data_IF_801324497730
#
_entry.id   IF_801324497730
#
_cell.length_a   1.000
_cell.length_b   1.000
_cell.length_c   1.000
_cell.angle_alpha   90.00
_cell.angle_beta   90.00
_cell.angle_gamma   90.00
#
_symmetry.space_group_name_H-M   'P 1'
#
loop_
_entity.id
_entity.type
_entity.pdbx_description
1 polymer ?
#
# COMPACT_ATOMS: atom_id res chain seq x y z
N UNK A 1 23.54 92.95 5.63
CA UNK A 1 23.69 91.20 4.72
C UNK A 1 23.75 90.39 5.16
N UNK A 2 22.56 89.12 5.25
CA UNK A 2 22.70 88.19 4.47
C UNK A 2 21.58 87.02 4.61
N UNK A 3 20.75 86.60 4.19
CA UNK A 3 19.84 85.93 4.01
C UNK A 3 19.63 84.64 4.50
N UNK A 4 18.76 83.91 5.16
CA UNK A 4 18.12 82.63 4.28
C UNK A 4 16.82 81.92 4.66
N UNK A 5 15.51 82.48 4.05
CA UNK A 5 14.40 80.98 4.25
C UNK A 5 14.89 79.96 3.52
N UNK A 6 14.81 78.89 3.54
CA UNK A 6 13.27 78.39 3.47
C UNK A 6 13.06 76.76 3.43
N UNK A 7 11.98 76.00 3.81
CA UNK A 7 11.50 75.47 3.19
C UNK A 7 10.96 73.31 3.46
N UNK A 8 10.22 73.16 3.86
CA UNK A 8 9.60 72.31 3.37
C UNK A 8 10.09 70.46 3.53
N UNK A 9 9.84 69.96 4.48
CA UNK A 9 9.41 68.49 3.77
C UNK A 9 9.17 67.99 2.67
N UNK A 10 9.62 66.78 2.05
CA UNK A 10 8.70 65.36 1.71
C UNK A 10 8.39 64.61 2.39
N UNK A 11 7.36 63.80 2.06
CA UNK A 11 6.48 62.64 2.67
C UNK A 11 7.06 61.82 1.48
N UNK A 12 7.67 60.67 2.46
CA UNK A 12 7.78 59.68 0.80
C UNK A 12 7.48 58.18 2.25
N UNK A 13 6.78 56.98 1.43
CA UNK A 13 6.04 56.03 1.93
C UNK A 13 7.31 54.83 1.67
N UNK A 14 6.84 53.83 2.68
CA UNK A 14 7.91 52.65 2.26
C UNK A 14 7.34 51.62 1.62
N UNK A 15 8.13 51.67 0.53
CA UNK A 15 7.42 50.43 -0.30
C UNK A 15 8.26 48.58 0.41
N UNK A 16 7.10 47.63 0.38
CA UNK A 16 7.43 46.52 0.53
C UNK A 16 8.25 45.62 -0.49
N UNK A 17 9.63 45.12 0.48
CA UNK A 17 10.71 44.58 -0.48
C UNK A 17 9.94 42.88 -0.44
N UNK A 18 10.16 42.30 -1.71
CA UNK A 18 9.88 41.29 -2.14
C UNK A 18 11.36 40.26 -2.23
N UNK A 19 11.43 39.40 -1.18
CA UNK A 19 12.24 38.51 -1.15
C UNK A 19 12.46 37.81 -2.14
N UNK A 20 13.95 37.53 -3.25
CA UNK A 20 13.98 36.72 -3.93
C UNK A 20 15.37 36.23 -3.46
N UNK A 21 15.40 34.96 -3.05
CA UNK A 21 16.63 34.16 -2.83
C UNK A 21 17.19 33.42 -3.88
N UNK A 22 18.27 34.11 -4.33
CA UNK A 22 19.33 33.92 -5.46
C UNK A 22 20.57 32.51 -4.47
N UNK A 23 20.63 31.61 -5.69
CA UNK A 23 21.38 30.36 -4.83
C UNK A 23 22.85 31.15 -5.36
N UNK A 24 24.09 30.56 -4.01
CA UNK A 24 25.37 31.40 -4.51
C UNK A 24 26.11 29.69 -4.58
N UNK A 25 26.56 29.65 -6.00
CA UNK A 25 27.88 28.84 -6.29
C UNK A 25 29.17 28.99 -5.30
N UNK A 26 29.74 28.39 -4.89
CA UNK A 26 30.96 28.60 -4.01
C UNK A 26 32.36 27.94 -4.65
N UNK A 27 32.71 28.54 -5.94
CA UNK A 27 34.27 28.36 -6.20
C UNK A 27 35.00 28.87 -5.39
N UNK A 28 36.14 27.88 -4.63
CA UNK A 28 37.66 28.28 -4.33
C UNK A 28 38.85 27.62 -4.35
N UNK A 29 39.41 27.62 -5.60
CA UNK A 29 40.48 26.97 -5.74
C UNK A 29 41.54 27.51 -4.46
N UNK A 30 42.05 25.70 -4.19
CA UNK A 30 44.03 25.91 -3.87
C UNK A 30 44.83 24.82 -4.21
N UNK A 31 45.85 24.99 -4.93
CA UNK A 31 46.97 23.61 -5.67
C UNK A 31 47.10 23.10 -3.84
N UNK A 32 48.14 21.53 -3.72
CA UNK A 32 48.52 21.09 -4.79
C UNK A 32 49.36 19.58 -3.84
N UNK A 33 49.26 18.39 -4.41
CA UNK A 33 50.31 17.45 -3.85
C UNK A 33 50.11 16.08 -5.01
N UNK A 34 50.59 16.12 -5.87
CA UNK A 34 50.94 14.82 -7.00
C UNK A 34 51.29 13.28 -5.77
N UNK A 35 50.67 12.57 -6.05
CA UNK A 35 51.35 10.87 -6.07
C UNK A 35 50.53 10.24 -7.11
N UNK A 36 51.33 9.91 -7.91
CA UNK A 36 51.55 8.64 -9.24
C UNK A 36 51.23 7.75 -8.38
N UNK A 37 50.32 7.16 -9.30
CA UNK A 37 50.10 5.17 -9.33
C UNK A 37 49.71 5.16 -10.45
N UNK A 38 50.47 4.43 -12.15
CA UNK A 38 50.32 3.89 -12.90
C UNK A 38 50.42 1.88 -12.62
N UNK A 39 48.94 1.99 -13.27
CA UNK A 39 49.01 0.32 -14.31
C UNK A 39 47.85 0.25 -14.48
N UNK A 40 47.57 -0.24 -15.63
CA UNK A 40 47.86 -0.55 -16.64
C UNK A 40 46.62 -0.97 -17.83
N UNK A 41 46.55 -0.57 -18.79
CA UNK A 41 45.31 -1.23 -19.62
C UNK A 41 46.01 -2.48 -19.95
N UNK A 42 45.00 -3.64 -20.08
CA UNK A 42 45.26 -5.21 -20.67
C UNK A 42 44.20 -5.30 -21.28
N UNK A 43 43.81 -5.35 -22.92
CA UNK A 43 43.23 -6.19 -23.74
C UNK A 43 43.50 -7.50 -23.79
N UNK A 44 42.66 -8.51 -23.89
CA UNK A 44 42.24 -9.35 -25.07
C UNK A 44 41.31 -10.40 -24.64
N UNK A 45 40.01 -10.45 -25.90
CA UNK A 45 40.18 -12.01 -26.69
C UNK A 45 39.39 -12.97 -25.73
N UNK A 46 37.66 -13.27 -26.16
CA UNK A 46 37.81 -13.94 -27.45
C UNK A 46 36.98 -15.34 -27.14
N UNK A 47 35.65 -15.64 -27.46
CA UNK A 47 35.43 -17.42 -27.77
C UNK A 47 35.26 -18.16 -26.69
N UNK A 48 34.53 -18.88 -26.85
CA UNK A 48 33.79 -19.86 -27.42
C UNK A 48 32.41 -20.40 -27.35
N UNK A 49 30.94 -20.54 -27.07
CA UNK A 49 30.37 -21.93 -27.75
C UNK A 49 29.96 -22.84 -26.75
N UNK A 50 28.61 -23.40 -27.08
CA UNK A 50 27.71 -24.27 -27.20
C UNK A 50 27.74 -24.91 -25.68
N UNK A 51 26.39 -24.89 -25.51
CA UNK A 51 25.79 -26.14 -24.24
C UNK A 51 24.56 -26.67 -25.56
N UNK A 52 25.20 -27.84 -25.83
CA UNK A 52 24.44 -28.84 -27.03
C UNK A 52 23.94 -29.80 -25.95
N UNK A 53 23.14 -30.48 -25.25
CA UNK A 53 22.24 -31.84 -25.48
C UNK A 53 23.10 -33.26 -24.72
N UNK A 54 22.73 -33.93 -23.66
CA UNK A 54 23.34 -35.09 -23.76
C UNK A 54 21.50 -35.61 -23.23
N UNK A 55 20.66 -36.14 -24.20
CA UNK A 55 20.32 -37.25 -24.21
C UNK A 55 21.17 -38.51 -23.51
N UNK A 56 19.88 -39.06 -22.35
CA UNK A 56 20.62 -41.14 -22.61
C UNK A 56 19.14 -41.56 -21.26
N UNK A 57 18.27 -41.84 -22.28
CA UNK A 57 17.88 -42.88 -21.23
C UNK A 57 16.94 -43.61 -20.18
N UNK A 58 15.98 -44.31 -20.37
CA UNK A 58 15.37 -45.35 -21.50
C UNK A 58 14.09 -45.41 -21.02
N UNK A 59 13.32 -45.53 -21.74
CA UNK A 59 11.68 -46.13 -21.84
C UNK A 59 11.77 -47.46 -20.98
N UNK A 60 10.46 -47.48 -20.47
CA UNK A 60 9.88 -48.81 -20.05
C UNK A 60 8.30 -48.63 -20.07
N UNK A 61 7.49 -49.23 -21.58
CA UNK A 61 6.28 -49.55 -22.26
C UNK A 61 6.02 -50.31 -21.43
N UNK A 62 5.03 -50.75 -20.27
CA UNK A 62 4.32 -51.82 -20.44
C UNK A 62 2.77 -51.52 -20.13
N UNK A 63 2.45 -51.93 -21.47
CA UNK A 63 1.41 -51.62 -21.97
C UNK A 63 0.05 -52.88 -20.93
N UNK A 64 -0.80 -51.96 -20.70
CA UNK A 64 -2.51 -52.72 -20.50
C UNK A 64 -2.82 -53.68 -19.85
N UNK A 65 -3.67 -53.76 -19.00
CA UNK A 65 -5.00 -54.59 -19.18
C UNK A 65 -5.72 -54.40 -18.03
N UNK A 66 -6.95 -53.83 -18.18
CA UNK A 66 -8.59 -54.40 -17.25
C UNK A 66 -8.58 -55.70 -16.75
N UNK A 67 -8.98 -56.21 -16.33
CA UNK A 67 -9.26 -57.62 -15.38
C UNK A 67 -9.69 -57.62 -13.89
N UNK A 68 -10.88 -57.75 -13.67
CA UNK A 68 -11.38 -58.23 -12.86
C UNK A 68 -11.54 -59.63 -12.73
N UNK A 69 -12.40 -60.75 -12.46
CA UNK A 69 -12.39 -60.77 -10.82
C UNK A 69 -11.42 -62.02 -9.82
N UNK A 70 -11.94 -62.98 -8.94
CA UNK A 70 -13.29 -62.94 -8.15
C UNK A 70 -13.28 -62.94 -6.58
N UNK A 71 -14.70 -62.58 -5.83
CA UNK A 71 -14.72 -63.67 -4.57
C UNK A 71 -14.34 -63.32 -3.27
N UNK A 72 -15.08 -63.19 -2.61
CA UNK A 72 -14.97 -63.56 -0.77
C UNK A 72 -14.90 -62.65 0.29
N UNK A 73 -15.66 -62.68 1.13
CA UNK A 73 -15.50 -61.36 2.46
C UNK A 73 -14.58 -61.52 3.28
N UNK A 74 -13.94 -60.63 4.24
CA UNK A 74 -14.17 -61.03 5.41
C UNK A 74 -14.01 -59.35 5.89
N UNK A 75 -14.50 -59.16 6.93
CA UNK A 75 -14.51 -57.48 7.92
C UNK A 75 -12.96 -57.22 8.43
N UNK A 76 -13.22 -56.07 8.33
CA UNK A 76 -12.00 -55.08 8.46
C UNK A 76 -12.23 -53.70 8.38
N UNK A 77 -12.74 -53.22 9.15
CA UNK A 77 -13.12 -51.59 9.33
C UNK A 77 -12.24 -50.71 8.89
N UNK A 78 -12.07 -49.72 8.03
CA UNK A 78 -11.35 -48.86 7.79
C UNK A 78 -12.20 -47.71 7.80
N UNK A 79 -12.10 -46.79 9.16
CA UNK A 79 -12.60 -45.77 10.15
C UNK A 79 -12.33 -44.45 8.50
N UNK A 80 -12.98 -44.14 7.82
CA UNK A 80 -12.34 -42.99 7.72
C UNK A 80 -12.20 -42.04 8.39
N UNK A 81 -10.90 -41.79 8.25
CA UNK A 81 -10.54 -40.38 9.27
C UNK A 81 -11.28 -39.21 8.81
N UNK A 82 -11.89 -38.56 9.51
CA UNK A 82 -12.89 -37.19 8.75
C UNK A 82 -11.70 -36.38 8.75
N UNK A 83 -11.82 -35.71 7.02
CA UNK A 83 -11.07 -34.51 6.87
C UNK A 83 -11.37 -33.76 7.60
N UNK A 84 -10.25 -33.32 8.64
CA UNK A 84 -10.45 -31.89 9.86
C UNK A 84 -10.75 -30.95 8.86
N UNK A 85 -11.83 -30.67 8.90
CA UNK A 85 -12.34 -29.16 8.30
C UNK A 85 -11.08 -28.55 8.58
N UNK A 86 -10.80 -27.35 7.68
CA UNK A 86 -9.85 -26.61 7.75
C UNK A 86 -10.46 -25.08 7.61
N UNK A 87 -11.62 -25.27 8.55
CA UNK A 87 -13.03 -24.58 8.80
C UNK A 87 -12.56 -23.26 9.93
N UNK A 88 -11.20 -23.74 11.23
CA UNK A 88 -11.29 -22.94 12.03
C UNK A 88 -10.88 -21.41 11.76
N UNK A 89 -10.26 -21.01 10.49
CA UNK A 89 -10.17 -19.55 10.43
C UNK A 89 -11.45 -18.88 10.10
N UNK A 90 -12.49 -19.03 9.54
CA UNK A 90 -13.56 -18.43 9.25
C UNK A 90 -13.99 -17.81 10.54
N UNK A 91 -13.90 -18.45 11.22
CA UNK A 91 -14.48 -17.86 12.72
C UNK A 91 -14.17 -16.30 12.49
N UNK A 92 -13.40 -15.47 12.15
CA UNK A 92 -12.92 -14.54 12.62
C UNK A 92 -12.35 -13.22 11.10
N UNK A 93 -13.12 -14.12 9.74
CA UNK A 93 -13.42 -13.43 8.83
C UNK A 93 -14.69 -12.21 9.00
N UNK A 94 -14.76 -11.30 9.46
CA UNK A 94 -15.98 -10.60 9.07
C UNK A 94 -15.79 -10.04 8.12
N UNK A 95 -16.70 -9.45 7.47
CA UNK A 95 -17.42 -8.36 6.34
C UNK A 95 -17.79 -6.96 7.20
N UNK A 96 -17.44 -6.24 6.69
CA UNK A 96 -18.05 -4.87 7.60
C UNK A 96 -18.32 -3.99 6.67
N UNK A 97 -19.67 -3.58 6.20
CA UNK A 97 -20.28 -1.73 5.46
C UNK A 97 -19.90 -0.74 6.41
N UNK A 98 -19.30 0.17 6.04
CA UNK A 98 -18.87 1.08 6.86
C UNK A 98 -19.69 2.31 6.24
N UNK A 99 -20.83 2.98 6.41
CA UNK A 99 -21.13 3.95 5.59
C UNK A 99 -20.22 5.38 5.95
N UNK A 100 -20.66 6.72 5.61
CA UNK A 100 -19.71 7.66 5.76
C UNK A 100 -20.82 8.87 6.16
N UNK A 101 -20.10 9.85 6.51
CA UNK A 101 -21.32 11.36 6.99
C UNK A 101 -21.88 11.63 5.23
N UNK A 102 -21.40 11.99 4.44
CA UNK A 102 -21.26 12.48 3.04
C UNK A 102 -21.81 10.86 2.29
N UNK A 103 -22.86 10.26 2.47
CA UNK A 103 -23.01 9.20 1.73
C UNK A 103 -21.97 8.63 1.09
N UNK A 104 -22.05 7.74 0.85
CA UNK A 104 -21.40 6.28 0.23
C UNK A 104 -21.31 5.50 1.69
N UNK A 105 -20.86 4.26 0.63
CA UNK A 105 -20.27 3.21 1.86
C UNK A 105 -18.61 2.71 1.31
N UNK A 106 -17.84 1.94 2.50
CA UNK A 106 -16.62 0.88 1.64
C UNK A 106 -16.77 -0.17 2.44
N UNK A 107 -16.66 -1.13 1.64
CA UNK A 107 -16.71 -2.67 2.20
C UNK A 107 -15.41 -3.22 2.44
N UNK A 108 -15.48 -3.78 3.93
CA UNK A 108 -13.83 -4.47 4.32
C UNK A 108 -13.71 -5.96 5.44
N UNK A 109 -13.05 -6.24 4.66
CA UNK A 109 -13.14 -7.59 5.75
C UNK A 109 -11.74 -7.52 6.96
N UNK A 110 -12.22 -7.29 7.89
CA UNK A 110 -11.02 -7.93 9.20
C UNK A 110 -10.81 -8.76 9.61
N UNK A 111 -9.69 -9.37 9.94
CA UNK A 111 -9.05 -10.24 10.98
C UNK A 111 -7.99 -10.09 11.49
N UNK A 112 -7.85 -10.64 12.48
CA UNK A 112 -6.40 -10.34 13.48
C UNK A 112 -6.31 -11.88 13.82
N UNK A 113 -4.79 -12.38 13.75
CA UNK A 113 -4.25 -12.95 14.57
C UNK A 113 -3.55 -13.07 15.66
N UNK A 114 -3.72 -13.87 16.60
CA UNK A 114 -3.14 -13.38 17.65
C UNK A 114 -1.66 -14.15 17.63
N UNK A 115 -1.53 -15.03 17.28
CA UNK A 115 0.07 -15.61 17.12
C UNK A 115 1.19 -15.12 16.87
N UNK A 116 0.97 -13.94 15.93
CA UNK A 116 2.03 -13.10 15.55
C UNK A 116 1.13 -11.41 15.66
N UNK A 117 0.94 -11.36 16.59
CA UNK A 117 0.00 -9.69 16.71
C UNK A 117 -0.40 -9.32 15.85
N UNK A 118 -0.75 -9.57 14.79
CA UNK A 118 -0.75 -9.04 13.36
C UNK A 118 -2.73 -8.77 13.13
N UNK A 119 -2.71 -7.97 12.75
CA UNK A 119 -4.00 -7.05 12.29
C UNK A 119 -4.35 -7.18 10.89
N UNK A 120 -5.12 -7.66 9.93
CA UNK A 120 -5.49 -8.02 8.75
C UNK A 120 -6.52 -7.18 8.62
N UNK A 121 -6.33 -6.02 7.35
CA UNK A 121 -7.83 -5.41 7.02
C UNK A 121 -7.65 -5.75 5.18
N UNK A 122 -8.81 -6.24 5.08
CA UNK A 122 -9.10 -5.89 3.13
C UNK A 122 -10.08 -5.14 2.85
N UNK A 123 -9.73 -4.60 2.19
CA UNK A 123 -10.29 -2.97 1.63
C UNK A 123 -10.97 -4.00 0.48
N UNK A 124 -12.20 -3.86 0.49
CA UNK A 124 -13.22 -4.99 -1.02
C UNK A 124 -13.43 -3.52 -1.65
N UNK A 125 -14.29 -2.94 -1.84
CA UNK A 125 -14.73 -2.02 -2.91
C UNK A 125 -15.77 -1.12 -2.09
N UNK A 126 -15.67 0.51 -2.62
CA UNK A 126 -16.22 1.75 -2.32
C UNK A 126 -17.80 1.66 -3.21
N UNK A 127 -18.52 2.08 -2.99
CA UNK A 127 -19.57 2.66 -3.41
C UNK A 127 -20.29 3.50 -2.68
N UNK A 128 -21.44 4.60 -3.72
CA UNK A 128 -21.98 5.94 -4.05
C UNK A 128 -21.15 6.90 -3.16
N UNK A 129 -20.00 6.52 -3.31
CA UNK A 129 -19.07 7.80 -3.29
C UNK A 129 -19.21 9.14 -3.78
N UNK A 130 -19.23 8.98 -5.06
CA UNK A 130 -19.66 9.84 -6.10
C UNK A 130 -20.81 10.38 -6.51
N UNK A 131 -21.15 11.73 -6.89
CA UNK A 131 -22.24 12.25 -7.81
C UNK A 131 -22.34 11.75 -9.03
N UNK A 132 -23.64 11.17 -9.46
CA UNK A 132 -23.78 10.68 -10.43
C UNK A 132 -23.74 11.34 -11.63
N UNK A 133 -23.66 12.63 -11.79
CA UNK A 133 -22.88 13.33 -12.79
C UNK A 133 -21.15 13.91 -13.00
N UNK A 134 -20.85 13.63 -11.83
CA UNK A 134 -19.27 13.75 -12.02
C UNK A 134 -18.59 13.44 -12.57
N UNK A 135 -18.01 13.58 -13.53
CA UNK A 135 -17.04 13.24 -14.54
C UNK A 135 -16.16 12.33 -14.32
N UNK A 136 -16.26 10.93 -14.56
CA UNK A 136 -15.29 10.01 -14.37
C UNK A 136 -13.88 10.17 -14.44
N UNK A 137 -13.30 10.91 -15.49
CA UNK A 137 -11.98 11.17 -15.80
C UNK A 137 -11.43 11.92 -14.87
N UNK A 138 -12.34 12.18 -13.93
CA UNK A 138 -11.61 13.28 -12.86
C UNK A 138 -11.33 12.12 -11.38
N UNK A 139 -11.97 11.26 -11.45
CA UNK A 139 -12.08 9.98 -10.12
C UNK A 139 -10.42 9.42 -10.19
N UNK A 140 -9.68 9.55 -8.62
CA UNK A 140 -8.47 8.90 -8.58
C UNK A 140 -8.97 8.76 -7.13
N UNK A 141 -9.62 7.24 -7.02
CA UNK A 141 -10.15 6.91 -5.78
C UNK A 141 -8.90 6.14 -4.77
N UNK A 142 -8.34 6.33 -3.70
CA UNK A 142 -7.64 6.12 -2.79
C UNK A 142 -8.28 5.43 -1.37
N UNK A 143 -7.94 4.66 -0.55
CA UNK A 143 -8.22 4.37 0.50
C UNK A 143 -7.01 4.58 1.32
N UNK A 144 -7.10 5.45 2.15
CA UNK A 144 -6.07 5.63 3.67
C UNK A 144 -6.53 4.81 4.73
N UNK A 145 -5.50 3.99 5.54
CA UNK A 145 -6.16 3.65 6.41
C UNK A 145 -4.70 4.06 7.67
N UNK A 146 -5.23 4.16 8.83
CA UNK A 146 -4.24 3.98 9.85
C UNK A 146 -4.55 3.95 11.73
N UNK A 147 -4.22 3.62 12.34
CA UNK A 147 -4.43 3.23 13.92
C UNK A 147 -4.47 3.91 14.76
N UNK A 148 -5.67 4.74 15.58
CA UNK A 148 -5.15 5.77 16.42
C UNK A 148 -5.51 4.98 17.74
N UNK A 149 -4.70 5.80 18.64
CA UNK A 149 -4.48 6.79 18.78
C UNK A 149 -2.95 7.11 18.16
N UNK A 150 -2.65 8.25 17.74
CA UNK A 150 -1.34 8.22 17.11
C UNK A 150 -1.22 8.52 15.73
N UNK A 151 -2.17 7.93 14.95
CA UNK A 151 -1.77 7.71 13.39
C UNK A 151 -1.19 7.21 13.14
N UNK A 152 -0.67 5.61 13.57
CA UNK A 152 0.26 4.78 13.57
C UNK A 152 0.18 3.83 12.27
N UNK A 153 0.82 3.30 11.77
CA UNK A 153 1.28 2.49 10.64
C UNK A 153 0.45 3.25 9.43
N UNK A 154 0.37 4.12 8.75
CA UNK A 154 -0.69 4.60 7.83
C UNK A 154 0.07 3.95 6.59
N UNK A 155 -0.91 3.52 6.02
CA UNK A 155 -0.94 3.10 4.93
C UNK A 155 -2.11 3.31 3.99
N UNK A 156 -1.68 3.24 2.60
CA UNK A 156 -2.45 3.67 1.54
C UNK A 156 -2.61 2.56 0.31
N UNK A 157 -3.55 2.33 -0.27
CA UNK A 157 -4.20 1.69 -1.44
C UNK A 157 -3.32 1.87 -2.36
N UNK A 158 -3.40 1.27 -3.76
CA UNK A 158 -3.27 1.79 -5.12
C UNK A 158 -4.88 2.68 -5.65
N UNK A 159 -4.23 3.69 -6.51
CA UNK A 159 -5.49 4.32 -6.97
C UNK A 159 -6.13 3.81 -7.97
N UNK A 160 -7.46 3.53 -7.84
CA UNK A 160 -8.38 3.31 -9.01
C UNK A 160 -8.84 4.48 -9.46
N UNK A 161 -8.51 4.91 -10.72
CA UNK A 161 -9.00 5.80 -11.89
C UNK A 161 -10.39 5.54 -12.32
N UNK A 162 -10.75 6.37 -12.86
CA UNK A 162 -11.85 6.36 -13.67
C UNK A 162 -12.95 5.46 -13.41
N UNK A 163 -13.42 5.07 -12.13
CA UNK A 163 -14.34 4.28 -11.73
C UNK A 163 -15.58 5.30 -10.25
N UNK A 164 -16.91 5.09 -10.51
CA UNK A 164 -17.27 5.53 -9.14
C UNK A 164 -17.29 4.26 -8.55
N UNK A 165 -17.32 2.89 -8.66
CA UNK A 165 -17.40 1.92 -8.01
C UNK A 165 -16.11 1.11 -7.62
N UNK A 166 -15.54 1.55 -7.06
CA UNK A 166 -13.66 1.09 -7.41
C UNK A 166 -13.75 -0.06 -5.86
N UNK A 167 -12.87 -1.19 -7.12
CA UNK A 167 -12.73 -2.53 -6.58
C UNK A 167 -11.36 -2.70 -6.51
N UNK A 168 -10.92 -2.80 -4.99
CA UNK A 168 -9.77 -2.74 -4.40
C UNK A 168 -8.71 -4.06 -4.40
N UNK A 169 -9.93 -5.04 -3.49
CA UNK A 169 -9.40 -6.26 -2.83
C UNK A 169 -7.65 -5.95 -2.33
N UNK A 170 -7.61 -5.07 -1.71
CA UNK A 170 -6.42 -5.32 -1.24
C UNK A 170 -5.86 -5.24 0.03
N UNK A 171 -5.04 -5.94 0.71
CA UNK A 171 -4.42 -6.82 1.80
C UNK A 171 -3.96 -5.53 2.11
N UNK A 172 -4.44 -5.10 3.65
CA UNK A 172 -3.07 -4.29 4.83
C UNK A 172 -3.08 -4.72 5.53
N UNK A 173 -1.66 -4.81 6.13
CA UNK A 173 -1.23 -5.25 7.58
C UNK A 173 -0.70 -4.78 8.66
N UNK A 174 -1.18 -4.94 9.72
CA UNK A 174 -0.67 -4.06 10.99
C UNK A 174 -0.01 -4.84 12.30
N UNK A 175 1.23 -4.58 12.57
CA UNK A 175 2.02 -5.91 13.09
C UNK A 175 2.41 -5.04 14.55
N UNK A 176 2.83 -6.18 15.31
CA UNK A 176 3.16 -5.34 16.86
C UNK A 176 1.73 -5.13 17.59
N UNK A 177 0.62 -5.56 17.40
CA UNK A 177 -0.69 -5.03 18.17
C UNK A 177 -0.88 -6.29 18.89
N UNK A 178 -0.24 -6.34 20.01
CA UNK A 178 -1.35 -7.10 21.36
C UNK A 178 -2.21 -7.07 21.74
N UNK A 179 -2.97 -8.01 22.12
CA UNK A 179 -4.34 -8.09 22.41
C UNK A 179 -4.60 -6.67 23.28
N UNK A 180 -3.82 -6.29 24.46
CA UNK A 180 -4.17 -5.07 24.80
C UNK A 180 -4.04 -3.72 24.26
N UNK A 181 -3.20 -3.67 23.85
CA UNK A 181 -2.90 -2.71 22.30
C UNK A 181 -4.51 -2.60 21.96
N UNK A 182 -4.59 -3.42 21.27
CA UNK A 182 -6.01 -4.17 20.17
C UNK A 182 -7.36 -3.40 20.70
N UNK A 183 -7.32 -3.30 22.23
CA UNK A 183 -8.65 -3.20 23.22
C UNK A 183 -8.55 -1.43 23.35
N UNK A 184 -7.62 -0.93 22.84
CA UNK A 184 -7.41 0.38 22.84
C UNK A 184 -6.90 1.46 22.01
N UNK A 185 -7.04 0.57 20.65
CA UNK A 185 -7.29 1.51 19.87
C UNK A 185 -8.32 0.87 18.45
N UNK A 186 -7.92 2.27 17.60
CA UNK A 186 -9.30 2.82 16.59
C UNK A 186 -8.72 2.06 15.16
N UNK A 187 -9.86 1.83 14.27
CA UNK A 187 -9.30 1.90 12.85
C UNK A 187 -9.76 2.93 12.14
N UNK A 188 -8.97 3.67 11.18
CA UNK A 188 -9.49 4.94 10.53
C UNK A 188 -9.24 4.36 9.33
N UNK A 189 -10.25 4.77 8.50
CA UNK A 189 -10.61 4.84 7.00
C UNK A 189 -10.86 6.29 6.86
N UNK A 190 -9.95 6.28 5.86
CA UNK A 190 -10.29 7.72 4.99
C UNK A 190 -10.26 7.05 3.47
N UNK A 191 -11.67 7.82 2.06
CA UNK A 191 -11.67 7.78 0.97
C UNK A 191 -11.46 9.08 0.30
N UNK A 192 -10.18 9.37 0.17
CA UNK A 192 -9.93 10.45 -0.84
C UNK A 192 -10.09 10.26 -2.23
N UNK A 193 -10.65 11.42 -3.03
CA UNK A 193 -10.49 11.40 -4.39
C UNK A 193 -9.06 12.32 -4.69
N UNK A 194 -7.96 11.81 -4.88
CA UNK A 194 -6.88 12.57 -5.60
C UNK A 194 -6.96 13.17 -6.51
N UNK A 195 -6.05 14.10 -6.48
CA UNK A 195 -6.44 15.52 -7.47
C UNK A 195 -5.52 15.20 -8.56
N UNK A 196 -5.51 15.64 -9.35
CA UNK A 196 -4.18 15.92 -10.37
C UNK A 196 -3.88 17.48 -10.43
N UNK A 197 -2.23 17.41 -10.69
CA UNK A 197 -1.07 17.72 -10.41
C UNK A 197 -1.66 19.44 -9.82
N UNK A 198 -2.45 20.30 -10.31
CA UNK A 198 -3.12 21.18 -9.94
C UNK A 198 -4.64 21.69 -8.92
N UNK A 199 -5.06 20.61 -8.45
CA UNK A 199 -6.10 19.73 -8.04
C UNK A 199 -6.24 19.30 -6.84
N UNK A 200 -6.30 20.00 -5.71
CA UNK A 200 -6.59 20.03 -4.37
C UNK A 200 -7.08 17.89 -4.26
N UNK A 201 -6.38 17.22 -3.48
CA UNK A 201 -7.04 15.82 -2.63
C UNK A 201 -8.81 16.30 -1.97
N UNK A 202 -9.43 15.40 -2.47
CA UNK A 202 -10.68 15.86 -2.09
C UNK A 202 -11.51 14.64 -0.71
N UNK A 203 -11.46 14.78 0.16
CA UNK A 203 -11.85 13.49 1.22
C UNK A 203 -13.53 13.77 1.11
N UNK A 204 -13.60 12.28 0.15
CA UNK A 204 -14.82 11.62 -0.25
C UNK A 204 -15.48 11.16 1.11
N UNK A 205 -15.08 10.54 2.03
CA UNK A 205 -15.86 9.98 3.31
C UNK A 205 -14.60 9.87 4.52
N UNK A 206 -15.00 9.68 5.53
CA UNK A 206 -14.06 8.85 6.46
C UNK A 206 -14.70 8.21 7.96
N UNK A 207 -14.47 7.10 8.42
CA UNK A 207 -14.97 6.83 9.31
C UNK A 207 -13.92 5.58 10.58
N UNK A 208 -14.26 6.17 11.91
CA UNK A 208 -12.90 5.76 13.34
C UNK A 208 -13.85 4.96 13.89
N UNK A 209 -13.34 3.54 14.26
CA UNK A 209 -14.10 2.32 14.50
C UNK A 209 -12.93 1.62 15.54
N UNK A 210 -13.58 1.99 17.05
CA UNK A 210 -12.89 0.99 18.14
C UNK A 210 -12.58 -0.59 17.04
N UNK A 211 -11.27 -1.20 17.59
CA UNK A 211 -10.82 -2.47 16.94
C UNK A 211 -12.14 -3.65 17.38
N UNK A 212 -12.38 -3.10 19.01
CA UNK A 212 -13.31 -4.33 19.14
C UNK A 212 -14.56 -4.28 18.73
N UNK A 213 -15.08 -2.98 17.94
CA UNK A 213 -16.33 -3.01 17.47
C UNK A 213 -16.30 -3.92 16.44
N UNK A 214 -14.75 -3.64 15.50
CA UNK A 214 -14.93 -4.46 14.34
C UNK A 214 -14.24 -6.60 14.90
N UNK A 215 -13.90 -6.51 15.73
CA UNK A 215 -13.68 -7.88 16.53
C UNK A 215 -14.33 -8.28 17.79
N UNK A 216 -15.37 -8.96 17.77
CA UNK A 216 -15.99 -8.95 18.73
C UNK A 216 -15.33 -9.82 20.13
N UNK A 217 -14.42 -10.74 19.26
CA UNK A 217 -13.89 -11.22 20.31
C UNK A 217 -12.40 -10.59 21.11
N UNK A 218 -12.56 -9.62 21.13
CA UNK A 218 -11.22 -8.67 21.68
C UNK A 218 -11.94 -7.82 23.05
#
# INVERSE_FOLDING_TARGET
DTCSSAESSPFSSPLLSRSVSLLKIFSQESQSKVIKLKHSVARNSSLSTDDSSADTSPSSQRRMRCATPPTGGATGGVQPQPFAPADSQDRFHKEHVLSFSKGGSIRLVVQYNPSNARLRVRVVAAEDLYDKHCDVRSINCCVALYLNPGKVQKQRSTIIKNSRNPIFNEDFFFDGLGLSNMRKMSLKVKVVNKGSSLKRDTLMGEKELPLTSLLPFL
#
